data_IF_460039876820
#
_entry.id   IF_460039876820
#
_cell.length_a   1.000
_cell.length_b   1.000
_cell.length_c   1.000
_cell.angle_alpha   90.00
_cell.angle_beta   90.00
_cell.angle_gamma   90.00
#
_symmetry.space_group_name_H-M   'P 1'
#
loop_
_entity.id
_entity.type
_entity.pdbx_description
1 polymer ?
#
# COMPACT_ATOMS: atom_id res chain seq x y z
N UNK A 1 -0.20 -9.41 6.85
CA UNK A 1 -0.01 -8.86 6.03
C UNK A 1 0.84 -9.72 4.80
N UNK A 2 -0.07 -9.68 3.31
CA UNK A 2 0.52 -10.76 2.15
C UNK A 2 0.47 -9.65 1.06
N UNK A 3 0.77 -10.30 0.18
CA UNK A 3 0.26 -9.75 -1.68
C UNK A 3 -0.49 -10.94 -1.84
N UNK A 4 -0.52 -12.19 -1.62
CA UNK A 4 -1.42 -13.74 -1.79
C UNK A 4 -2.39 -14.34 -1.29
N UNK A 5 -3.33 -14.75 -2.13
CA UNK A 5 -4.78 -15.36 -1.19
C UNK A 5 -4.39 -16.46 -0.54
N UNK A 6 -3.51 -17.05 -0.69
CA UNK A 6 -3.34 -18.26 0.64
C UNK A 6 -3.94 -18.37 1.27
N UNK A 7 -3.60 -17.41 2.25
CA UNK A 7 -4.77 -17.62 3.38
C UNK A 7 -5.61 -18.07 3.29
N UNK A 8 -6.72 -18.23 1.88
CA UNK A 8 -8.14 -18.44 1.84
C UNK A 8 -8.23 -19.69 2.02
N UNK A 9 -6.87 -20.83 2.07
CA UNK A 9 -6.91 -22.39 2.43
C UNK A 9 -7.31 -22.44 3.90
N UNK A 10 -6.77 -21.45 5.14
CA UNK A 10 -6.66 -21.61 6.12
C UNK A 10 -7.83 -20.89 6.87
N UNK A 11 -8.96 -20.40 6.09
CA UNK A 11 -9.88 -19.50 6.68
C UNK A 11 -10.44 -19.79 7.88
N UNK A 12 -11.33 -21.15 7.81
CA UNK A 12 -11.48 -22.11 8.94
C UNK A 12 -10.80 -22.30 10.33
N UNK A 13 -9.07 -22.13 10.42
CA UNK A 13 -8.95 -21.88 11.39
C UNK A 13 -8.47 -20.20 12.08
N UNK A 14 -8.22 -19.52 11.11
CA UNK A 14 -7.79 -18.23 11.06
C UNK A 14 -9.26 -17.40 11.54
N UNK A 15 -10.58 -17.49 11.15
CA UNK A 15 -11.92 -17.22 11.96
C UNK A 15 -11.80 -17.66 13.63
N UNK A 16 -11.24 -18.29 14.09
CA UNK A 16 -11.32 -19.05 15.22
C UNK A 16 -10.21 -18.26 15.85
N UNK A 17 -9.07 -17.34 15.82
CA UNK A 17 -7.75 -16.68 15.60
C UNK A 17 -8.43 -14.91 16.68
N UNK A 18 -7.50 -14.89 17.03
CA UNK A 18 -7.46 -13.39 17.59
C UNK A 18 -6.24 -12.62 16.43
N UNK A 19 -6.85 -12.59 14.83
CA UNK A 19 -6.26 -12.09 14.21
C UNK A 19 -6.98 -10.99 13.33
N UNK A 20 -6.24 -10.51 12.61
CA UNK A 20 -6.40 -9.18 11.41
C UNK A 20 -5.36 -9.76 10.42
N UNK A 21 -6.30 -9.65 8.87
CA UNK A 21 -6.26 -10.11 7.70
C UNK A 21 -5.36 -9.01 6.92
N UNK A 22 -4.45 -8.70 6.82
CA UNK A 22 -3.59 -7.65 5.59
C UNK A 22 -3.53 -7.67 3.95
N UNK A 23 -3.88 -6.95 2.98
CA UNK A 23 -3.29 -7.50 1.50
C UNK A 23 -2.74 -6.39 1.25
N UNK A 24 -1.73 -6.08 0.77
CA UNK A 24 -1.29 -4.73 -0.33
C UNK A 24 -1.87 -4.90 -1.58
N UNK A 25 -2.44 -4.05 -1.78
CA UNK A 25 -3.21 -3.92 -3.43
C UNK A 25 -2.10 -2.38 -3.73
N UNK A 26 -1.46 -2.17 -4.66
CA UNK A 26 -0.72 -0.81 -4.97
C UNK A 26 -1.75 -0.23 -6.15
N UNK A 27 -2.36 -1.11 -6.43
CA UNK A 27 -3.30 -0.43 -7.07
C UNK A 27 -4.65 -1.30 -8.09
N UNK A 28 -5.20 -0.85 -8.50
CA UNK A 28 -6.63 -1.83 -9.35
C UNK A 28 -5.83 -1.99 -10.89
N UNK A 29 -4.86 -1.24 -11.45
CA UNK A 29 -4.66 -1.37 -12.44
C UNK A 29 -4.05 -2.76 -12.59
N UNK A 30 -4.43 -3.56 -13.95
CA UNK A 30 -3.88 -4.81 -13.33
C UNK A 30 -2.69 -4.95 -14.14
N UNK A 31 -2.25 -3.96 -15.25
CA UNK A 31 -1.21 -3.75 -16.03
C UNK A 31 -0.16 -2.69 -15.31
N UNK A 32 -0.58 -1.81 -14.80
CA UNK A 32 0.92 -1.66 -13.31
C UNK A 32 0.89 -2.47 -12.34
N UNK A 33 -0.06 -2.85 -11.70
CA UNK A 33 0.20 -3.86 -10.50
C UNK A 33 1.12 -5.01 -11.74
N UNK A 34 1.09 -5.60 -12.70
CA UNK A 34 1.68 -7.00 -13.12
C UNK A 34 3.27 -6.39 -13.58
N UNK A 35 3.24 -4.92 -14.22
CA UNK A 35 4.72 -4.73 -14.19
C UNK A 35 5.49 -4.42 -12.67
N UNK A 36 4.52 -3.95 -11.69
CA UNK A 36 4.99 -3.73 -10.33
C UNK A 36 5.74 -5.09 -9.72
N UNK A 37 5.06 -6.17 -9.85
CA UNK A 37 4.83 -7.05 -8.75
C UNK A 37 4.47 -8.33 -10.38
N UNK A 38 5.12 -8.84 -10.59
CA UNK A 38 4.55 -9.82 -11.72
C UNK A 38 4.55 -11.44 -11.25
N UNK A 39 5.18 -11.55 -9.92
CA UNK A 39 4.60 -12.71 -9.58
C UNK A 39 3.64 -12.92 -8.53
N UNK A 40 2.97 -11.99 -8.23
CA UNK A 40 1.67 -11.25 -7.21
C UNK A 40 0.45 -11.72 -8.12
N UNK A 41 -0.17 -12.39 -7.39
CA UNK A 41 -1.63 -12.68 -7.87
C UNK A 41 -2.62 -10.99 -8.43
N UNK A 42 -3.43 -10.69 -9.44
CA UNK A 42 -4.07 -9.87 -9.59
C UNK A 42 -4.74 -8.61 -8.31
N UNK A 43 -4.34 -7.62 -8.50
CA UNK A 43 -5.12 -6.93 -7.93
C UNK A 43 -6.92 -7.41 -7.48
N UNK A 44 -7.63 -7.98 -8.27
CA UNK A 44 -8.61 -8.51 -8.65
C UNK A 44 -9.25 -9.45 -7.33
N UNK A 45 -8.36 -9.93 -7.48
CA UNK A 45 -7.93 -11.58 -6.34
C UNK A 45 -7.25 -11.29 -5.13
N UNK A 46 -7.00 -10.58 -4.80
CA UNK A 46 -6.45 -10.00 -3.72
C UNK A 46 -7.60 -9.15 -2.95
N UNK A 47 -8.36 -8.40 -3.64
CA UNK A 47 -9.73 -7.89 -3.40
C UNK A 47 -10.74 -9.15 -2.79
N UNK A 48 -10.77 -9.79 -3.69
CA UNK A 48 -11.59 -11.10 -3.56
C UNK A 48 -11.07 -11.70 -2.46
N UNK A 49 -10.13 -12.27 -2.45
CA UNK A 49 -9.90 -12.55 -0.88
C UNK A 49 -9.79 -11.88 0.65
N UNK A 50 -9.68 -10.65 0.45
CA UNK A 50 -9.94 -9.58 1.28
C UNK A 50 -11.46 -9.48 1.42
N UNK A 51 -12.02 -9.61 0.82
CA UNK A 51 -13.56 -9.63 0.66
C UNK A 51 -14.43 -10.77 1.70
N UNK A 52 -13.21 -12.20 1.23
CA UNK A 52 -13.94 -13.49 1.89
C UNK A 52 -13.30 -13.31 3.39
N UNK A 53 -12.13 -12.99 3.55
CA UNK A 53 -12.18 -12.91 5.26
C UNK A 53 -12.53 -12.12 5.73
N UNK A 54 -13.56 -10.69 5.19
CA UNK A 54 -14.21 -10.17 6.18
C UNK A 54 -15.73 -11.16 5.85
N UNK A 55 -15.86 -11.74 5.40
CA UNK A 55 -17.60 -12.57 5.40
C UNK A 55 -17.25 -13.63 6.17
N UNK A 56 -15.92 -14.34 6.72
CA UNK A 56 -15.80 -14.92 7.95
C UNK A 56 -15.61 -14.23 9.42
N UNK A 57 -15.99 -12.95 9.34
CA UNK A 57 -16.00 -12.33 10.54
C UNK A 57 -14.31 -11.87 10.73
N UNK A 58 -13.61 -11.82 10.11
CA UNK A 58 -12.26 -11.46 10.13
C UNK A 58 -12.11 -10.37 9.83
N UNK A 59 -11.21 -8.95 10.70
CA UNK A 59 -11.19 -7.92 10.84
C UNK A 59 -9.76 -7.66 9.66
N UNK A 60 -10.51 -7.27 8.78
CA UNK A 60 -9.58 -7.11 7.54
C UNK A 60 -8.87 -5.60 7.03
N UNK A 61 -7.76 -5.30 6.73
CA UNK A 61 -6.76 -3.92 6.38
C UNK A 61 -6.13 -4.24 5.18
N UNK A 62 -5.87 -3.48 4.29
CA UNK A 62 -5.31 -3.12 2.94
C UNK A 62 -4.14 -2.00 2.99
N UNK A 63 -3.51 -2.38 2.44
CA UNK A 63 -1.93 -1.52 1.79
C UNK A 63 -2.08 -0.95 0.69
N UNK A 64 -2.13 0.54 0.70
CA UNK A 64 -1.97 1.09 -0.85
C UNK A 64 -0.48 1.41 -0.85
N UNK A 65 0.46 0.97 -0.87
CA UNK A 65 1.83 0.52 -0.39
C UNK A 65 2.77 0.28 -1.37
N UNK A 66 3.39 0.81 -2.45
CA UNK A 66 4.10 2.38 -2.37
C UNK A 66 2.82 3.23 -2.97
N UNK A 67 2.87 4.17 -2.52
CA UNK A 67 2.26 5.40 -3.55
C UNK A 67 4.07 5.59 -4.19
N UNK A 68 3.84 5.88 -5.18
CA UNK A 68 4.56 5.82 -6.75
C UNK A 68 3.80 7.22 -7.11
N UNK A 69 4.60 8.80 -7.27
CA UNK A 69 4.43 9.75 -8.38
C UNK A 69 3.95 9.15 -9.45
N UNK A 70 3.05 9.94 -10.51
CA UNK A 70 2.81 9.81 -11.80
C UNK A 70 3.09 8.09 -12.24
N UNK A 71 1.97 7.46 -10.83
CA UNK A 71 2.04 5.91 -11.38
C UNK A 71 0.68 5.52 -10.75
N UNK A 72 1.11 4.97 -8.87
CA UNK A 72 -0.16 4.77 -8.27
C UNK A 72 -0.85 5.39 -7.52
N UNK A 73 0.11 6.93 -7.76
CA UNK A 73 -0.93 7.58 -7.33
C UNK A 73 -2.03 8.21 -8.15
N UNK A 74 -2.21 8.23 -9.40
CA UNK A 74 -2.50 9.00 -10.80
C UNK A 74 -3.74 8.07 -10.59
N UNK A 75 -3.91 6.65 -9.77
CA UNK A 75 -5.10 5.99 -10.12
C UNK A 75 -5.69 5.82 -8.39
N UNK A 76 -4.94 6.17 -7.84
CA UNK A 76 -5.14 6.03 -5.88
C UNK A 76 -6.41 6.08 -5.30
N UNK A 77 -7.25 7.02 -6.04
CA UNK A 77 -9.03 7.06 -5.73
C UNK A 77 -9.79 6.15 -6.15
N UNK A 78 -9.40 5.56 -7.17
CA UNK A 78 -9.99 3.94 -7.58
C UNK A 78 -9.59 2.86 -6.96
N UNK A 79 -8.64 2.78 -6.57
CA UNK A 79 -7.87 1.93 -5.76
C UNK A 79 -8.73 2.09 -4.69
N UNK A 80 -8.58 3.42 -3.85
CA UNK A 80 -9.48 3.46 -2.78
C UNK A 80 -10.67 2.84 -2.54
N UNK A 81 -11.28 3.54 -3.78
CA UNK A 81 -12.90 2.81 -3.52
C UNK A 81 -12.99 1.03 -3.65
N UNK A 82 -12.33 0.77 -4.50
CA UNK A 82 -12.45 -0.86 -4.41
C UNK A 82 -11.64 -1.37 -3.27
N UNK A 83 -11.42 -0.74 -2.30
CA UNK A 83 -11.07 -1.25 -0.78
C UNK A 83 -11.88 -0.29 0.22
N UNK A 84 -12.58 0.39 0.14
CA UNK A 84 -13.59 1.27 0.80
C UNK A 84 -14.06 0.33 1.74
N UNK A 85 -13.82 -1.18 1.55
CA UNK A 85 -14.47 -2.22 3.07
C UNK A 85 -13.82 -2.67 4.30
N UNK A 86 -12.57 -2.06 3.78
CA UNK A 86 -11.35 -2.31 4.82
C UNK A 86 -11.52 -1.58 6.10
N UNK A 87 -11.06 -1.47 7.33
CA UNK A 87 -11.09 -0.83 8.50
C UNK A 87 -9.92 0.21 8.65
N UNK A 88 -8.89 -0.23 7.98
CA UNK A 88 -7.99 0.33 7.82
C UNK A 88 -6.88 0.43 6.87
N UNK A 89 -6.52 1.04 6.22
CA UNK A 89 -5.51 1.64 5.46
C UNK A 89 -4.50 2.22 5.28
N UNK A 90 -2.97 0.95 5.24
CA UNK A 90 -1.91 1.95 5.63
C UNK A 90 -1.35 2.59 3.85
N UNK A 91 -0.74 3.80 3.67
CA UNK A 91 -0.01 4.33 2.81
C UNK A 91 1.41 4.33 3.14
N UNK A 92 2.42 4.26 2.12
CA UNK A 92 3.74 4.48 2.34
C UNK A 92 4.31 5.38 1.08
N UNK A 93 5.30 6.13 1.15
CA UNK A 93 5.82 7.04 -0.49
C UNK A 93 6.69 5.62 -0.65
N UNK A 94 7.16 5.64 -1.77
CA UNK A 94 8.26 4.63 -2.84
C UNK A 94 9.56 4.93 -1.82
N UNK A 95 10.18 4.09 -1.51
CA UNK A 95 11.88 4.56 -0.43
C UNK A 95 12.70 3.02 -1.66
N UNK A 96 13.64 4.26 -2.35
CA UNK A 96 14.45 3.20 -3.29
C UNK A 96 15.44 2.88 -2.43
N UNK A 97 16.38 1.75 -2.57
CA UNK A 97 17.16 1.28 -2.36
C UNK A 97 18.40 0.97 -3.68
N UNK A 98 19.60 1.36 -3.26
CA UNK A 98 20.25 1.07 -4.93
C UNK A 98 20.36 0.12 -5.38
N UNK A 99 19.98 -0.80 -5.08
CA UNK A 99 19.53 -2.12 -6.28
C UNK A 99 17.86 -1.83 -6.69
N UNK A 100 17.01 -1.44 -5.54
CA UNK A 100 15.76 -1.31 -6.04
C UNK A 100 15.50 -0.10 -7.46
N UNK A 101 16.58 0.69 -7.05
CA UNK A 101 16.63 2.04 -8.41
C UNK A 101 16.86 1.62 -9.64
N UNK A 102 17.92 0.89 -9.67
CA UNK A 102 18.56 0.08 -10.84
C UNK A 102 17.51 -0.56 -11.11
N UNK A 103 16.66 -1.35 -10.84
CA UNK A 103 15.46 -2.36 -11.05
C UNK A 103 14.69 -1.18 -11.79
N UNK A 104 14.25 -0.15 -11.29
CA UNK A 104 13.32 0.70 -11.46
C UNK A 104 13.31 1.45 -12.52
N UNK A 105 14.67 1.30 -12.98
CA UNK A 105 15.55 2.54 -13.80
C UNK A 105 15.22 1.33 -15.39
N UNK A 106 16.03 0.37 -15.47
CA UNK A 106 15.47 -0.91 -16.41
C UNK A 106 14.27 -0.79 -16.92
N UNK A 107 13.10 -1.18 -15.76
CA UNK A 107 11.74 -1.95 -16.33
C UNK A 107 11.03 -0.13 -16.60
N UNK A 108 11.25 0.75 -15.60
CA UNK A 108 10.36 1.54 -15.90
C UNK A 108 11.19 3.14 -16.43
N UNK A 109 11.67 3.21 -17.49
CA UNK A 109 12.76 4.60 -17.69
C UNK A 109 12.14 5.92 -17.93
N UNK A 110 10.88 5.70 -18.29
CA UNK A 110 10.46 7.02 -18.51
C UNK A 110 9.89 7.87 -17.57
N UNK A 111 9.29 6.90 -16.36
CA UNK A 111 8.86 6.99 -14.91
C UNK A 111 10.29 7.67 -14.00
N UNK A 112 11.16 7.14 -13.95
CA UNK A 112 12.26 7.00 -13.79
C UNK A 112 13.13 8.22 -14.03
N UNK A 113 13.04 8.77 -15.43
CA UNK A 113 13.16 10.03 -16.02
C UNK A 113 12.31 10.80 -15.05
N UNK A 114 11.14 11.12 -14.85
CA UNK A 114 10.17 12.35 -13.70
C UNK A 114 10.66 12.07 -12.65
N UNK A 115 11.14 10.50 -11.96
CA UNK A 115 11.29 10.75 -10.22
C UNK A 115 12.84 10.88 -9.88
N UNK A 116 13.56 10.58 -10.56
CA UNK A 116 15.07 10.77 -10.71
C UNK A 116 15.26 12.16 -10.29
N UNK A 117 15.08 13.14 -10.47
CA UNK A 117 15.68 14.69 -10.34
C UNK A 117 14.66 14.73 -8.96
N UNK A 118 13.68 14.17 -8.54
CA UNK A 118 13.01 14.45 -7.25
C UNK A 118 13.53 13.86 -6.54
N UNK A 119 13.93 11.90 -6.43
CA UNK A 119 15.14 11.51 -5.51
C UNK A 119 16.41 12.21 -4.87
N UNK A 120 16.70 13.09 -6.50
CA UNK A 120 18.14 13.53 -5.79
C UNK A 120 18.06 14.77 -4.89
N UNK A 121 16.92 15.56 -4.82
CA UNK A 121 16.62 16.48 -4.12
C UNK A 121 15.97 16.10 -3.00
N UNK A 122 15.56 14.91 -2.75
CA UNK A 122 15.27 14.16 -1.57
C UNK A 122 16.08 13.57 -0.16
N UNK A 123 15.68 12.95 0.37
CA UNK A 123 16.45 12.76 1.77
C UNK A 123 16.89 11.15 1.57
N UNK A 124 17.98 11.16 2.32
CA UNK A 124 18.63 9.89 2.05
C UNK A 124 18.64 9.43 3.43
N UNK A 125 17.96 8.23 4.38
CA UNK A 125 17.82 8.13 5.56
C UNK A 125 18.27 6.66 5.50
N UNK A 126 19.49 6.06 6.11
CA UNK A 126 20.13 4.88 6.16
C UNK A 126 20.22 4.83 4.57
N UNK A 127 19.96 3.26 3.96
CA UNK A 127 20.51 3.05 2.82
C UNK A 127 18.98 3.33 1.82
N UNK A 128 17.95 3.75 1.83
CA UNK A 128 17.05 4.60 1.43
C UNK A 128 17.45 5.19 0.82
N UNK A 129 16.35 5.90 -0.23
CA UNK A 129 16.28 7.42 -0.88
C UNK A 129 14.86 7.32 -0.42
N UNK A 130 14.49 8.46 -0.05
CA UNK A 130 13.37 9.30 -0.04
C UNK A 130 12.59 10.12 -1.03
N UNK A 131 11.69 10.66 -1.19
CA UNK A 131 11.24 11.86 -2.00
C UNK A 131 11.11 13.18 -0.88
N UNK A 132 11.80 14.10 -1.58
CA UNK A 132 11.82 15.30 -0.86
C UNK A 132 10.47 15.54 0.27
N UNK A 133 11.07 15.45 1.76
CA UNK A 133 9.82 15.67 2.61
C UNK A 133 8.62 16.35 2.42
N UNK A 134 8.59 17.31 2.28
CA UNK A 134 7.48 18.07 1.31
C UNK A 134 6.70 17.61 0.58
N UNK A 135 7.27 17.01 -0.51
CA UNK A 135 6.09 16.37 -1.25
C UNK A 135 5.31 15.01 -0.61
N UNK A 136 6.34 14.00 0.37
CA UNK A 136 6.16 13.19 1.04
C UNK A 136 4.96 13.43 1.91
N UNK A 137 5.00 14.37 2.83
CA UNK A 137 4.36 14.59 3.63
C UNK A 137 2.41 14.96 2.92
N UNK A 138 3.11 16.29 2.06
CA UNK A 138 2.11 16.44 1.36
C UNK A 138 0.86 15.28 1.00
N UNK A 139 1.89 14.35 -0.05
CA UNK A 139 0.87 13.05 -0.24
C UNK A 139 0.67 12.34 0.67
N UNK A 140 0.86 12.23 2.11
CA UNK A 140 0.29 11.20 2.76
C UNK A 140 -0.73 12.29 3.55
N UNK A 141 -0.61 13.16 3.44
CA UNK A 141 -1.72 14.19 4.19
C UNK A 141 -3.25 14.39 3.36
N UNK A 142 -2.95 14.70 1.84
CA UNK A 142 -4.03 13.83 0.55
C UNK A 142 -4.64 12.26 0.88
N UNK A 143 -3.70 11.33 1.08
CA UNK A 143 -4.02 10.10 1.23
C UNK A 143 -5.19 10.15 2.75
N UNK A 144 -4.13 10.87 3.57
CA UNK A 144 -4.96 10.35 4.73
C UNK A 144 -6.51 11.10 4.51
N UNK A 145 -6.67 12.40 4.07
CA UNK A 145 -8.19 12.66 4.00
C UNK A 145 -9.02 12.10 3.35
N UNK A 146 -8.53 11.60 2.45
CA UNK A 146 -9.39 10.78 1.27
C UNK A 146 -9.77 9.09 1.98
N UNK A 147 -8.97 8.55 2.43
CA UNK A 147 -9.31 7.17 3.00
C UNK A 147 -9.95 8.13 4.46
N UNK A 148 -10.11 9.05 5.40
CA UNK A 148 -10.55 9.44 6.73
C UNK A 148 -12.14 9.51 6.09
N UNK A 149 -12.24 10.00 4.87
CA UNK A 149 -13.40 10.80 4.83
C UNK A 149 -14.53 9.79 4.25
N UNK A 150 -13.76 8.18 4.01
CA UNK A 150 -14.62 7.24 3.93
C UNK A 150 -14.94 6.10 5.02
N UNK A 151 -14.83 6.89 6.16
CA UNK A 151 -14.66 6.31 7.47
C UNK A 151 -13.79 5.01 7.83
N UNK A 152 -12.50 4.96 7.02
CA UNK A 152 -11.40 4.22 7.24
C UNK A 152 -10.57 4.94 8.05
N UNK A 153 -9.75 4.24 9.28
CA UNK A 153 -8.88 4.26 9.54
C UNK A 153 -7.56 4.40 8.79
N UNK A 154 -6.77 5.56 9.11
CA UNK A 154 -5.27 5.78 8.58
C UNK A 154 -4.29 5.22 8.78
N UNK A 155 -2.85 4.82 8.50
CA UNK A 155 -1.83 4.88 9.04
C UNK A 155 -0.93 4.84 7.90
N UNK A 156 0.63 5.11 8.38
CA UNK A 156 1.67 5.15 7.04
C UNK A 156 2.58 4.59 7.91
N UNK A 157 3.53 3.59 7.10
CA UNK A 157 4.64 3.35 7.53
C UNK A 157 5.66 3.82 7.35
N UNK A 158 7.15 3.96 8.07
CA UNK A 158 7.85 4.23 7.99
C UNK A 158 8.24 5.64 7.35
N UNK A 159 7.05 6.64 7.80
CA UNK A 159 7.15 8.11 6.95
C UNK A 159 7.73 8.98 7.94
N UNK A 160 7.45 9.13 9.11
CA UNK A 160 7.94 9.94 10.18
C UNK A 160 6.54 10.74 10.22
N UNK A 161 5.33 10.43 10.10
CA UNK A 161 3.70 10.68 9.72
C UNK A 161 2.83 9.98 10.98
N UNK A 162 1.67 10.13 10.69
CA UNK A 162 0.48 10.26 11.71
C UNK A 162 0.10 8.56 11.06
N UNK A 163 -0.34 8.18 12.24
CA UNK A 163 -0.53 6.63 12.16
C UNK A 163 -2.00 6.20 13.55
N UNK A 164 -3.36 5.64 12.89
CA UNK A 164 -4.35 5.44 13.82
C UNK A 164 -3.90 4.18 14.22
N UNK A 165 -3.74 3.60 15.69
CA UNK A 165 -3.11 4.11 16.44
C UNK A 165 -1.54 3.27 16.08
N UNK A 166 -1.57 2.61 14.95
CA UNK A 166 -0.61 1.18 14.47
C UNK A 166 -0.63 1.68 13.12
N UNK A 167 0.43 1.63 12.09
CA UNK A 167 0.29 1.34 10.51
C UNK A 167 0.32 -0.39 10.27
N UNK A 168 -0.02 -0.84 11.12
CA UNK A 168 -0.20 -2.81 10.51
C UNK A 168 -1.25 -3.35 10.88
N UNK A 169 -2.39 -2.20 11.30
CA UNK A 169 -3.73 -2.95 11.84
C UNK A 169 -4.08 -3.93 12.72
N UNK A 170 -2.60 -3.67 13.91
CA UNK A 170 -2.57 -4.59 15.34
C UNK A 170 -4.09 -4.06 16.03
N UNK A 171 -4.25 -2.83 15.93
CA UNK A 171 -5.55 -1.90 16.60
C UNK A 171 -6.65 -2.88 16.55
N UNK A 172 -7.23 -3.28 15.12
CA UNK A 172 -8.29 -4.03 14.71
C UNK A 172 -8.46 -5.33 15.90
N UNK A 173 -7.60 -5.65 16.50
CA UNK A 173 -7.65 -7.39 17.14
C UNK A 173 -8.09 -6.78 18.37
N UNK A 174 -7.77 -5.56 18.70
CA UNK A 174 -7.99 -5.39 20.47
C UNK A 174 -9.46 -5.44 21.16
#
# INVERSE_FOLDING_TARGET
LTKSSLFERDLDILKNLKCAIGITVTTIDEEKARLLEPNAPSPKERIKALKKAKKEGIPAYARIDPIIPFYTWEDFDETLDALSFVSHITVSTLKLRPDSWKRMEAKFPELMKKLTPLYKKGEKIGGYYYLPKEIRLKILEEARKKIEAKGITFGSCREGYYSYPTCDGSHLML
#
